data_IF_526245420851
#
_entry.id   IF_526245420851
#
_cell.length_a   1.000
_cell.length_b   1.000
_cell.length_c   1.000
_cell.angle_alpha   90.00
_cell.angle_beta   90.00
_cell.angle_gamma   90.00
#
_symmetry.space_group_name_H-M   'P 1'
#
loop_
_entity.id
_entity.type
_entity.pdbx_description
1 polymer ?
#
# COMPACT_ATOMS: atom_id res chain seq x y z
N UNK A 1 -14.71 20.50 29.05
CA UNK A 1 -13.51 19.75 29.76
C UNK A 1 -12.84 19.32 28.15
N UNK A 2 -11.51 19.09 28.41
CA UNK A 2 -10.19 19.02 27.22
C UNK A 2 -10.88 17.29 27.27
N UNK A 3 -10.95 16.86 26.37
CA UNK A 3 -11.22 15.76 25.53
C UNK A 3 -9.67 14.72 26.28
N UNK A 4 -9.32 13.90 26.66
CA UNK A 4 -7.86 12.99 26.89
C UNK A 4 -8.21 12.31 26.34
N UNK A 5 -7.37 12.86 25.02
CA UNK A 5 -6.82 12.31 24.14
C UNK A 5 -5.59 10.42 24.23
N UNK A 6 -5.10 10.69 25.39
CA UNK A 6 -4.10 10.02 25.82
C UNK A 6 -4.71 8.54 25.95
N UNK A 7 -5.71 7.82 26.68
CA UNK A 7 -6.17 6.91 27.32
C UNK A 7 -6.74 6.07 25.40
N UNK A 8 -7.14 6.44 24.79
CA UNK A 8 -7.85 6.17 23.46
C UNK A 8 -6.18 5.90 22.44
N UNK A 9 -5.00 6.88 22.47
CA UNK A 9 -3.95 6.43 21.72
C UNK A 9 -3.41 5.73 22.46
N UNK A 10 -3.26 5.29 23.93
CA UNK A 10 -2.70 4.12 24.63
C UNK A 10 -3.05 2.77 24.48
N UNK A 11 -4.87 2.77 24.15
CA UNK A 11 -5.28 1.40 23.53
C UNK A 11 -4.88 1.24 21.93
N UNK A 12 -5.16 2.00 21.27
CA UNK A 12 -4.39 1.98 19.75
C UNK A 12 -3.06 1.54 19.59
N UNK A 13 -2.18 1.90 20.62
CA UNK A 13 -0.85 1.14 20.51
C UNK A 13 -0.84 -0.07 20.84
N UNK A 14 -1.27 -0.22 22.33
CA UNK A 14 -1.78 -1.18 22.71
C UNK A 14 -2.03 -2.57 21.65
N UNK A 15 -3.00 -2.16 20.87
CA UNK A 15 -3.84 -3.27 19.81
C UNK A 15 -2.72 -3.14 18.69
N UNK A 16 -1.84 -2.36 18.75
CA UNK A 16 -1.00 -2.00 17.53
C UNK A 16 0.23 -3.06 17.62
N UNK A 17 0.69 -3.57 19.00
CA UNK A 17 2.08 -3.92 19.44
C UNK A 17 1.46 -5.81 19.60
N UNK A 18 -0.07 -5.57 19.61
CA UNK A 18 -0.54 -7.21 19.83
C UNK A 18 -0.71 -7.39 18.13
N UNK A 19 -1.33 -6.49 17.73
CA UNK A 19 -0.61 -7.26 16.06
C UNK A 19 0.42 -7.23 15.39
N UNK A 20 1.29 -6.65 16.04
CA UNK A 20 2.64 -6.66 15.90
C UNK A 20 3.26 -8.08 15.87
N UNK A 21 3.06 -8.29 17.40
CA UNK A 21 3.93 -9.36 17.85
C UNK A 21 3.07 -11.20 16.64
N UNK A 22 1.56 -10.56 16.66
CA UNK A 22 0.77 -11.45 15.48
C UNK A 22 1.25 -11.71 14.17
N UNK A 23 1.78 -10.93 13.80
CA UNK A 23 2.14 -10.73 12.65
C UNK A 23 3.66 -11.11 12.87
N UNK A 24 4.20 -11.27 13.48
CA UNK A 24 6.07 -12.07 13.67
C UNK A 24 5.75 -13.59 13.95
N UNK A 25 4.83 -13.65 14.25
CA UNK A 25 4.30 -15.03 14.49
C UNK A 25 3.68 -15.57 13.32
N UNK A 26 3.70 -14.96 12.12
CA UNK A 26 2.89 -15.40 11.03
C UNK A 26 4.35 -16.14 10.28
N UNK A 27 4.66 -16.94 9.92
CA UNK A 27 5.52 -17.25 8.39
C UNK A 27 5.77 -16.13 6.95
N UNK A 28 6.76 -15.37 6.88
CA UNK A 28 6.14 -14.56 5.71
C UNK A 28 6.40 -15.50 4.51
N UNK A 29 6.05 -16.64 4.20
CA UNK A 29 6.19 -17.01 3.01
C UNK A 29 4.66 -17.07 2.72
N UNK A 30 3.60 -17.32 4.00
CA UNK A 30 2.56 -17.71 4.29
C UNK A 30 1.68 -15.95 3.78
N UNK A 31 2.44 -15.20 4.03
CA UNK A 31 1.58 -13.46 3.83
C UNK A 31 2.34 -13.32 2.17
N UNK A 32 3.40 -13.86 1.77
CA UNK A 32 3.81 -13.73 0.50
C UNK A 32 2.88 -14.66 -0.28
N UNK A 33 2.26 -16.02 -0.36
CA UNK A 33 1.17 -16.67 -0.87
C UNK A 33 0.07 -15.99 -0.81
N UNK A 34 -0.53 -15.74 0.44
CA UNK A 34 -1.72 -14.35 0.33
C UNK A 34 -1.82 -13.22 -0.60
N UNK A 35 -0.79 -12.77 -0.70
CA UNK A 35 -0.50 -11.44 -1.40
C UNK A 35 -1.54 -10.86 -2.17
N UNK A 36 -2.09 -12.01 -3.38
CA UNK A 36 -2.44 -11.78 -4.25
C UNK A 36 -4.06 -11.55 -3.96
N UNK A 37 -4.22 -12.36 -2.40
CA UNK A 37 -6.00 -12.38 -1.88
C UNK A 37 -5.89 -10.70 -1.59
N UNK A 38 -4.74 -10.78 -0.44
CA UNK A 38 -4.76 -8.83 -0.06
C UNK A 38 -4.21 -7.90 -0.87
N UNK A 39 -4.01 -7.88 -2.07
CA UNK A 39 -3.95 -7.24 -3.16
C UNK A 39 -5.38 -7.25 -3.61
N UNK A 40 -6.04 -7.35 -4.02
CA UNK A 40 -7.94 -7.54 -4.45
C UNK A 40 -8.27 -7.42 -3.54
N UNK A 41 -8.02 -7.42 -2.17
CA UNK A 41 -9.54 -7.21 -1.19
C UNK A 41 -8.63 -5.75 -0.87
N UNK A 42 -7.44 -5.39 -0.86
CA UNK A 42 -6.75 -3.82 -1.00
C UNK A 42 -7.76 -2.83 -1.55
N UNK A 43 -7.55 -3.49 -3.26
CA UNK A 43 -8.19 -2.50 -4.00
C UNK A 43 -9.84 -2.28 -3.79
N UNK A 44 -10.22 -3.88 -4.04
CA UNK A 44 -12.21 -3.74 -3.22
C UNK A 44 -12.23 -3.10 -2.37
N UNK A 45 -11.29 -2.22 -0.96
CA UNK A 45 -11.79 -1.87 -0.04
C UNK A 45 -11.55 -0.12 -0.64
N UNK A 46 -10.26 0.25 -1.42
CA UNK A 46 -10.46 1.25 -2.44
C UNK A 46 -11.64 1.95 -2.81
N UNK A 47 -12.23 0.79 -3.83
CA UNK A 47 -13.08 1.35 -4.90
C UNK A 47 -14.72 1.20 -3.68
N UNK A 48 -14.49 0.04 -2.73
CA UNK A 48 -15.71 0.72 -1.47
C UNK A 48 -15.48 1.71 -0.80
N UNK A 49 -14.49 2.31 -0.34
CA UNK A 49 -14.39 4.04 0.06
C UNK A 49 -14.81 4.52 -1.11
N UNK A 50 -14.19 4.83 -2.16
CA UNK A 50 -15.08 5.78 -3.20
C UNK A 50 -16.63 5.67 -3.10
N UNK A 51 -17.65 4.75 -2.95
CA UNK A 51 -19.16 4.34 -2.77
C UNK A 51 -19.21 4.33 -1.22
N UNK A 52 -18.53 4.53 -0.35
CA UNK A 52 -19.41 4.24 0.91
C UNK A 52 -18.49 5.09 1.81
N UNK A 53 -17.52 5.85 1.55
CA UNK A 53 -16.49 6.41 2.28
C UNK A 53 -17.15 7.79 3.29
N UNK A 54 -16.72 8.21 4.21
CA UNK A 54 -16.89 9.19 5.21
C UNK A 54 -15.85 10.51 4.93
N UNK A 55 -16.40 11.52 4.56
CA UNK A 55 -16.07 12.65 4.31
C UNK A 55 -15.26 13.08 5.50
N UNK A 56 -13.98 13.05 5.61
CA UNK A 56 -13.18 13.93 6.98
C UNK A 56 -11.79 14.57 6.33
N UNK A 57 -11.50 16.06 6.75
CA UNK A 57 -10.81 17.14 6.39
C UNK A 57 -10.72 17.12 4.29
N UNK A 58 -11.75 16.98 3.72
CA UNK A 58 -12.30 17.37 2.17
C UNK A 58 -11.73 15.60 1.51
N UNK A 59 -11.66 14.81 2.16
CA UNK A 59 -11.39 13.57 1.38
C UNK A 59 -12.45 12.35 2.01
N UNK A 60 -12.66 11.37 1.25
CA UNK A 60 -13.74 10.68 1.08
C UNK A 60 -12.62 9.12 1.55
N UNK A 61 -11.99 8.92 2.72
CA UNK A 61 -11.17 7.93 2.57
C UNK A 61 -11.36 7.18 4.23
N UNK A 62 -12.63 7.28 4.65
CA UNK A 62 -12.62 6.22 6.15
C UNK A 62 -13.73 5.64 6.04
N UNK A 63 -13.95 4.34 5.89
CA UNK A 63 -14.77 3.62 6.09
C UNK A 63 -15.55 3.19 7.58
N UNK A 64 -16.60 3.79 7.91
CA UNK A 64 -16.71 3.70 9.34
C UNK A 64 -17.33 2.46 9.55
N UNK A 65 -16.73 1.28 10.19
CA UNK A 65 -17.22 0.04 10.50
C UNK A 65 -17.76 -0.01 12.18
N UNK A 66 -19.01 0.50 12.90
CA UNK A 66 -19.61 0.83 14.18
C UNK A 66 -18.77 1.71 14.72
N UNK A 67 -17.88 1.11 15.57
CA UNK A 67 -17.05 2.37 16.63
C UNK A 67 -15.71 2.01 16.13
N UNK A 68 -15.00 1.45 15.04
CA UNK A 68 -13.65 1.80 14.22
C UNK A 68 -13.78 2.66 13.07
N UNK A 69 -12.72 3.15 12.56
CA UNK A 69 -12.53 3.62 11.31
C UNK A 69 -11.58 3.02 10.75
N UNK A 70 -11.77 2.22 9.53
CA UNK A 70 -10.84 2.13 8.55
C UNK A 70 -10.50 2.89 7.47
N UNK A 71 -8.94 3.08 7.28
CA UNK A 71 -8.53 3.64 6.00
C UNK A 71 -7.80 2.73 5.19
N UNK A 72 -8.42 2.31 3.93
CA UNK A 72 -8.27 0.88 2.77
C UNK A 72 -6.87 1.81 2.52
N UNK A 73 -7.04 2.80 2.20
CA UNK A 73 -5.03 3.60 2.30
C UNK A 73 -4.23 3.11 2.19
N UNK A 74 -4.03 2.53 3.75
CA UNK A 74 -3.04 2.12 4.03
C UNK A 74 -2.77 0.70 4.18
N UNK A 75 -3.85 0.04 4.17
CA UNK A 75 -3.64 -1.83 3.91
C UNK A 75 -3.12 -1.79 2.14
N UNK A 76 -3.77 -0.81 1.71
CA UNK A 76 -3.65 -1.18 0.20
C UNK A 76 -2.05 -1.20 -0.27
N UNK A 77 -1.16 -0.17 0.51
CA UNK A 77 0.34 -0.02 0.14
C UNK A 77 1.11 -1.16 1.16
N UNK A 78 0.17 -1.77 1.91
CA UNK A 78 1.08 -3.26 2.91
C UNK A 78 0.90 -4.18 1.53
N UNK A 79 -0.51 -4.86 0.83
CA UNK A 79 -0.82 -5.16 0.26
C UNK A 79 -0.25 -5.01 -1.12
N UNK A 80 0.32 -4.30 -1.76
CA UNK A 80 0.84 -4.14 -2.33
C UNK A 80 2.49 -3.98 -2.76
N UNK A 81 2.73 -3.32 -1.43
CA UNK A 81 4.19 -3.86 -1.48
C UNK A 81 4.51 -5.61 -1.32
N UNK A 82 3.87 -6.32 -0.74
CA UNK A 82 3.71 -7.53 -0.91
C UNK A 82 3.59 -8.44 -2.18
N UNK A 83 2.49 -8.15 -2.99
CA UNK A 83 1.92 -8.18 -4.16
C UNK A 83 3.35 -8.24 -5.09
N UNK A 84 3.77 -6.62 -5.13
CA UNK A 84 4.98 -6.42 -5.76
C UNK A 84 6.52 -7.09 -5.53
N UNK A 85 6.67 -7.43 -4.34
CA UNK A 85 7.64 -8.08 -3.52
C UNK A 85 7.62 -9.82 -3.97
N UNK A 86 5.99 -10.44 -4.27
CA UNK A 86 6.12 -11.46 -4.42
C UNK A 86 6.60 -11.70 -6.05
N UNK A 87 5.82 -10.62 -6.99
CA UNK A 87 5.45 -10.75 -8.46
C UNK A 87 7.01 -10.42 -8.63
N UNK A 88 8.23 -9.41 -8.05
CA UNK A 88 9.62 -9.61 -8.44
C UNK A 88 10.54 -10.96 -7.90
N UNK A 89 10.11 -11.41 -6.90
CA UNK A 89 10.94 -12.68 -6.13
C UNK A 89 10.51 -13.98 -7.57
N UNK A 90 9.30 -13.68 -8.00
CA UNK A 90 9.09 -15.10 -9.27
C UNK A 90 10.17 -14.83 -10.27
N UNK A 91 10.77 -13.61 -10.46
CA UNK A 91 11.50 -13.30 -11.90
C UNK A 91 12.61 -13.77 -11.54
N UNK A 92 13.14 -15.00 -12.40
CA UNK A 92 14.75 -15.73 -12.33
C UNK A 92 15.34 -15.07 -12.72
N UNK A 93 15.30 -13.74 -13.33
CA UNK A 93 16.46 -12.87 -14.24
C UNK A 93 17.16 -11.79 -13.63
N UNK A 94 18.41 -12.11 -13.38
CA UNK A 94 19.18 -10.82 -12.82
C UNK A 94 19.15 -9.43 -13.33
N UNK A 95 18.46 -9.41 -14.23
CA UNK A 95 18.25 -7.60 -14.98
C UNK A 95 16.87 -7.82 -15.50
N UNK A 96 15.72 -6.70 -14.86
CA UNK A 96 14.38 -6.98 -15.38
C UNK A 96 14.14 -6.28 -16.94
N UNK A 97 13.36 -7.20 -17.29
CA UNK A 97 13.06 -6.84 -18.89
C UNK A 97 12.29 -5.65 -18.93
N UNK A 98 11.96 -4.45 -19.85
CA UNK A 98 11.38 -3.53 -20.03
C UNK A 98 9.27 -4.09 -19.86
N UNK A 99 9.19 -5.33 -20.13
CA UNK A 99 7.85 -5.71 -20.15
C UNK A 99 7.37 -5.75 -18.47
N UNK A 100 8.46 -6.38 -17.45
CA UNK A 100 8.25 -6.85 -16.08
C UNK A 100 9.14 -5.28 -15.60
N UNK A 101 9.81 -4.52 -15.81
CA UNK A 101 9.23 -3.28 -14.77
C UNK A 101 7.87 -2.16 -15.25
N UNK A 102 7.44 -2.63 -16.61
CA UNK A 102 6.02 -2.21 -16.94
C UNK A 102 4.70 -2.55 -16.07
N UNK A 103 5.23 -3.83 -15.75
CA UNK A 103 3.76 -4.93 -14.80
C UNK A 103 4.01 -4.33 -13.16
N UNK A 104 5.57 -4.43 -13.07
CA UNK A 104 5.62 -3.68 -11.59
C UNK A 104 5.06 -2.26 -11.41
N UNK A 105 5.62 -1.59 -12.57
CA UNK A 105 4.47 -0.41 -12.39
C UNK A 105 3.30 -0.42 -12.27
N UNK A 106 2.83 -1.25 -13.15
CA UNK A 106 1.13 -1.30 -12.70
C UNK A 106 0.17 -1.92 -11.53
N UNK A 107 1.39 -2.87 -11.08
CA UNK A 107 0.73 -3.37 -9.99
C UNK A 107 0.62 -1.90 -8.63
N UNK A 108 1.44 -1.35 -8.80
CA UNK A 108 1.44 0.03 -7.97
C UNK A 108 1.29 0.91 -8.30
N UNK A 109 0.70 1.78 -9.81
CA UNK A 109 0.09 2.62 -10.29
C UNK A 109 -1.62 2.54 -9.89
N UNK A 110 -1.94 1.15 -10.36
CA UNK A 110 -3.63 1.27 -9.88
C UNK A 110 -3.95 1.32 -8.76
N UNK A 111 -3.86 1.26 -7.70
CA UNK A 111 -3.69 1.09 -6.66
C UNK A 111 -3.22 2.95 -6.23
N UNK A 112 -2.37 3.79 -6.67
CA UNK A 112 -2.09 4.73 -6.18
C UNK A 112 -3.17 5.29 -7.19
N UNK A 113 -3.56 5.38 -8.24
CA UNK A 113 -4.76 6.08 -8.71
C UNK A 113 -5.74 6.33 -8.12
N UNK A 114 -6.27 5.32 -7.46
CA UNK A 114 -7.28 4.91 -6.67
C UNK A 114 -7.65 5.88 -5.50
N UNK A 115 -6.20 6.24 -4.84
CA UNK A 115 -6.27 7.05 -3.67
C UNK A 115 -6.29 8.21 -4.18
N UNK A 116 -5.29 8.61 -5.26
CA UNK A 116 -5.65 9.89 -5.74
C UNK A 116 -6.93 10.78 -6.12
N UNK A 117 -7.82 9.61 -6.48
CA UNK A 117 -9.08 9.82 -6.70
C UNK A 117 -9.91 9.97 -5.46
N UNK A 118 -9.08 9.53 -4.14
CA UNK A 118 -9.65 9.34 -2.82
C UNK A 118 -9.56 11.30 -2.25
N UNK A 119 -8.89 12.12 -3.16
CA UNK A 119 -8.57 13.21 -2.93
C UNK A 119 -7.08 13.16 -2.43
N UNK A 120 -6.10 11.66 -1.48
CA UNK A 120 -5.81 12.19 -0.80
C UNK A 120 -4.12 11.92 -1.38
N UNK A 121 -3.66 12.92 -2.22
CA UNK A 121 -2.63 13.17 -2.47
C UNK A 121 -1.21 12.93 -1.71
N UNK A 122 -1.15 13.19 -0.38
CA UNK A 122 -0.43 12.53 0.53
C UNK A 122 -0.16 10.47 0.79
N UNK A 123 -1.27 9.99 0.65
CA UNK A 123 -1.41 8.86 0.42
C UNK A 123 -1.20 8.33 -0.87
N UNK A 124 -1.42 8.64 -1.93
CA UNK A 124 -0.46 8.49 -3.01
C UNK A 124 0.65 8.94 -3.36
N UNK A 125 1.58 9.65 -3.19
CA UNK A 125 2.78 10.05 -2.92
C UNK A 125 3.35 9.12 -2.28
N UNK A 126 2.72 8.04 -1.33
CA UNK A 126 3.70 7.20 -0.67
C UNK A 126 3.61 6.06 -1.63
N UNK A 127 2.92 6.12 -2.47
CA UNK A 127 3.45 4.78 -3.51
C UNK A 127 4.89 4.81 -4.56
N UNK A 128 5.60 5.94 -4.52
CA UNK A 128 6.39 6.43 -5.66
C UNK A 128 7.39 5.75 -4.93
N UNK A 129 7.85 6.13 -3.12
CA UNK A 129 8.91 5.47 -2.73
C UNK A 129 8.68 3.98 -2.54
N UNK A 130 7.82 3.35 -2.43
CA UNK A 130 7.38 2.24 -2.43
C UNK A 130 7.79 1.19 -3.57
N UNK A 131 7.21 1.99 -4.76
CA UNK A 131 7.71 1.43 -6.23
C UNK A 131 9.34 2.06 -6.02
N UNK A 132 10.02 2.80 -6.04
CA UNK A 132 11.33 2.93 -6.51
C UNK A 132 12.28 2.23 -5.78
N UNK A 133 11.85 1.37 -4.70
CA UNK A 133 12.45 0.79 -3.22
C UNK A 133 12.42 -0.21 -3.64
N UNK A 134 11.06 -0.95 -4.05
CA UNK A 134 11.73 -2.32 -4.52
C UNK A 134 11.87 -2.27 -5.82
N UNK A 135 12.29 -1.93 -6.71
CA UNK A 135 12.81 -1.82 -8.22
C UNK A 135 13.85 -1.95 -8.21
N UNK A 136 14.39 -0.82 -6.82
CA UNK A 136 15.87 -0.67 -6.94
C UNK A 136 16.55 -2.13 -5.92
N UNK A 137 15.67 -2.71 -5.54
CA UNK A 137 15.95 -3.83 -4.37
C UNK A 137 16.39 -4.72 -5.67
N UNK A 138 15.65 -5.05 -6.34
CA UNK A 138 14.97 -5.90 -7.66
C UNK A 138 16.58 -6.07 -8.17
N UNK A 139 17.80 -5.05 -8.99
CA UNK A 139 18.43 -4.84 -9.27
C UNK A 139 18.20 -4.28 -10.29
N UNK A 140 17.19 -3.47 -10.72
CA UNK A 140 16.88 -2.11 -12.19
C UNK A 140 17.98 -1.44 -12.20
N UNK A 141 18.91 -1.37 -12.72
CA UNK A 141 19.81 -0.34 -13.61
C UNK A 141 19.27 1.26 -13.37
N UNK A 142 20.06 1.47 -12.44
CA UNK A 142 19.68 3.39 -11.54
C UNK A 142 19.00 3.78 -12.76
N UNK A 143 20.04 4.18 -14.00
CA UNK A 143 19.20 5.25 -15.23
C UNK A 143 17.96 4.91 -15.79
N UNK A 144 17.29 3.62 -15.31
CA UNK A 144 16.57 3.60 -15.72
C UNK A 144 14.93 3.82 -14.95
N UNK A 145 15.08 4.36 -13.84
CA UNK A 145 14.48 4.88 -12.60
C UNK A 145 14.67 6.50 -12.89
N UNK A 146 15.66 7.01 -13.22
CA UNK A 146 15.84 8.37 -13.45
C UNK A 146 15.27 8.71 -14.07
N UNK A 147 15.08 8.21 -15.67
CA UNK A 147 14.28 8.29 -16.92
C UNK A 147 13.01 8.28 -16.57
N UNK A 148 12.18 7.28 -15.75
CA UNK A 148 10.72 7.30 -15.01
C UNK A 148 10.41 8.63 -13.99
N UNK A 149 11.50 8.77 -13.04
CA UNK A 149 11.25 9.87 -12.31
C UNK A 149 10.64 11.24 -13.03
N UNK A 150 11.92 11.27 -14.10
CA UNK A 150 12.23 12.68 -15.16
C UNK A 150 10.75 12.30 -16.31
N UNK A 151 10.07 11.32 -16.29
CA UNK A 151 8.95 11.36 -17.34
C UNK A 151 7.76 11.70 -16.57
N UNK A 152 7.55 12.11 -14.90
CA UNK A 152 6.67 11.96 -14.44
C UNK A 152 6.03 10.63 -14.05
N UNK A 153 6.32 9.67 -14.66
CA UNK A 153 5.33 8.35 -14.04
C UNK A 153 5.39 7.98 -13.11
N UNK A 154 6.10 8.59 -11.93
CA UNK A 154 6.52 8.33 -10.52
C UNK A 154 6.54 9.30 -9.57
#
# INVERSE_FOLDING_TARGET
MPVDYFPRQAGWVAIGLVLLVISMSIDYHVLLDLSVVLYVFGIVSLVAVLAFGSKHGGAANWLKLGGFQFQPSEFAKIATGLFLARYLASLNNRVLEFRQILTGVAIVAFPMVLVAIEPDMGGAAMYAPLLIGMLLVAGIRVRLLVTAVLLGVV
#
